data_IF_351031746441
#
_entry.id   IF_351031746441
#
_cell.length_a   1.000
_cell.length_b   1.000
_cell.length_c   1.000
_cell.angle_alpha   90.00
_cell.angle_beta   90.00
_cell.angle_gamma   90.00
#
_symmetry.space_group_name_H-M   'P 1'
#
loop_
_entity.id
_entity.type
_entity.pdbx_description
1 polymer ?
#
# COMPACT_ATOMS: atom_id res chain seq x y z
N UNK A 1 -2.29 -13.55 14.24
CA UNK A 1 -3.40 -12.58 14.34
C UNK A 1 -3.97 -11.44 13.61
N UNK A 2 -3.15 -10.83 12.85
CA UNK A 2 -3.66 -9.51 12.52
C UNK A 2 -4.08 -9.47 10.64
N UNK A 3 -3.84 -10.77 10.52
CA UNK A 3 -3.83 -10.74 8.24
C UNK A 3 -5.39 -10.12 8.11
N UNK A 4 -6.54 -11.04 9.02
CA UNK A 4 -7.46 -10.63 8.00
C UNK A 4 -7.93 -9.26 7.71
N UNK A 5 -8.22 -8.31 8.95
CA UNK A 5 -8.34 -7.30 9.08
C UNK A 5 -8.07 -6.30 8.04
N UNK A 6 -6.31 -6.53 7.64
CA UNK A 6 -5.37 -5.70 7.35
C UNK A 6 -5.71 -5.85 5.86
N UNK A 7 -6.30 -7.19 5.11
CA UNK A 7 -6.52 -7.61 3.96
C UNK A 7 -8.13 -6.52 3.67
N UNK A 8 -8.95 -6.78 4.27
CA UNK A 8 -10.21 -6.39 4.40
C UNK A 8 -10.20 -4.90 4.13
N UNK A 9 -9.27 -3.90 4.98
CA UNK A 9 -9.06 -2.48 5.30
C UNK A 9 -8.74 -2.18 3.25
N UNK A 10 -7.07 -3.26 3.28
CA UNK A 10 -6.76 -2.97 1.60
C UNK A 10 -8.09 -3.17 0.63
N UNK A 11 -9.09 -4.08 0.52
CA UNK A 11 -9.82 -4.08 -0.30
C UNK A 11 -11.12 -3.21 -0.05
N UNK A 12 -11.18 -2.57 0.82
CA UNK A 12 -12.03 -1.68 0.90
C UNK A 12 -11.58 -0.38 0.29
N UNK A 13 -10.04 -0.08 0.66
CA UNK A 13 -9.57 1.30 0.02
C UNK A 13 -9.18 0.98 -1.44
N UNK A 14 -9.07 -0.27 -2.44
CA UNK A 14 -8.78 -0.26 -3.38
C UNK A 14 -10.66 -0.21 -3.92
N UNK A 15 -11.67 -0.70 -3.52
CA UNK A 15 -12.88 -0.70 -3.92
C UNK A 15 -13.42 1.04 -3.99
N UNK A 16 -13.26 1.85 -2.55
CA UNK A 16 -13.28 3.07 -2.87
C UNK A 16 -12.81 3.89 -3.57
N UNK A 17 -11.31 3.87 -3.98
CA UNK A 17 -10.28 3.96 -5.61
C UNK A 17 -11.21 4.05 -6.38
N UNK A 18 -12.13 2.96 -7.02
CA UNK A 18 -12.51 2.19 -7.83
C UNK A 18 -13.89 3.28 -8.27
N UNK A 19 -14.48 3.49 -6.91
CA UNK A 19 -15.57 3.66 -7.31
C UNK A 19 -15.72 5.33 -7.34
N UNK A 20 -14.71 6.13 -6.64
CA UNK A 20 -14.50 7.26 -6.29
C UNK A 20 -13.96 8.23 -7.88
N UNK A 21 -12.65 7.68 -8.12
CA UNK A 21 -11.83 7.36 -9.04
C UNK A 21 -10.39 8.56 -8.56
N UNK A 22 -10.71 8.49 -7.12
CA UNK A 22 -9.30 9.67 -6.19
C UNK A 22 -8.78 8.21 -5.45
N UNK A 23 -7.28 8.70 -5.35
CA UNK A 23 -6.68 8.10 -4.91
C UNK A 23 -6.89 7.67 -3.27
N UNK A 24 -7.06 6.64 -1.99
CA UNK A 24 -7.45 6.91 -1.21
C UNK A 24 -6.01 5.90 -0.19
N UNK A 25 -4.99 4.62 -0.85
CA UNK A 25 -4.48 3.95 -0.58
C UNK A 25 -2.35 4.48 -0.85
N UNK A 26 -2.33 4.49 0.15
CA UNK A 26 -0.45 5.46 -0.16
C UNK A 26 -0.14 4.33 0.97
N UNK A 27 0.56 3.54 0.20
CA UNK A 27 1.04 2.33 0.94
C UNK A 27 2.39 2.76 1.28
N UNK A 28 3.39 2.33 2.11
CA UNK A 28 4.53 2.47 2.51
C UNK A 28 5.56 1.22 2.50
N UNK A 29 6.84 1.08 2.73
CA UNK A 29 7.94 -0.11 3.06
C UNK A 29 8.44 0.57 3.99
N UNK A 30 8.40 -0.36 5.21
CA UNK A 30 9.59 -0.50 6.50
C UNK A 30 10.17 -1.83 5.99
N UNK A 31 10.10 -2.42 5.11
CA UNK A 31 10.83 -3.65 4.79
C UNK A 31 11.88 -3.75 3.08
N UNK A 32 12.90 -4.56 3.25
CA UNK A 32 13.37 -4.58 2.42
C UNK A 32 12.05 -5.32 0.98
N UNK A 33 12.32 -4.90 -0.62
CA UNK A 33 11.08 -5.19 -1.27
C UNK A 33 11.23 -6.40 -1.12
N UNK A 34 12.26 -7.56 -1.63
CA UNK A 34 11.82 -9.10 -1.27
C UNK A 34 10.90 -9.67 -0.45
N UNK A 35 10.98 -8.96 1.07
CA UNK A 35 10.04 -9.45 1.55
C UNK A 35 8.88 -8.64 1.42
N UNK A 36 8.38 -7.82 0.53
CA UNK A 36 7.26 -7.43 0.09
C UNK A 36 6.58 -8.52 -1.01
N UNK A 37 7.58 -9.02 -1.84
CA UNK A 37 7.10 -9.56 -2.80
C UNK A 37 6.67 -11.07 -2.33
N UNK A 38 7.39 -11.73 -1.21
CA UNK A 38 7.11 -13.07 -0.49
C UNK A 38 5.73 -12.68 0.15
N UNK A 39 5.18 -11.51 0.36
CA UNK A 39 3.75 -11.10 0.84
C UNK A 39 2.64 -11.72 0.23
N UNK A 40 1.70 -12.86 0.83
CA UNK A 40 0.69 -13.58 -0.25
C UNK A 40 -0.27 -13.58 1.32
N UNK A 41 -1.03 -12.41 1.52
CA UNK A 41 -2.15 -12.48 2.10
C UNK A 41 -3.59 -13.25 1.41
N UNK A 42 -4.26 -13.56 1.21
CA UNK A 42 -5.64 -13.80 0.44
C UNK A 42 -6.76 -13.64 1.19
N UNK A 43 -7.26 -12.58 0.50
CA UNK A 43 -8.55 -12.43 1.63
C UNK A 43 -9.52 -13.64 0.85
N UNK A 44 -9.87 -14.22 1.81
CA UNK A 44 -11.15 -15.05 1.23
C UNK A 44 -12.56 -14.76 1.27
N UNK A 45 -12.72 -13.84 1.90
CA UNK A 45 -14.12 -13.53 2.21
C UNK A 45 -14.26 -12.49 0.66
N UNK A 46 -13.37 -11.47 0.40
CA UNK A 46 -13.38 -11.07 -0.61
C UNK A 46 -12.93 -11.07 -2.32
N UNK A 47 -12.51 -12.58 -1.65
CA UNK A 47 -12.45 -13.27 -3.35
C UNK A 47 -10.92 -12.47 -3.89
N UNK A 48 -10.16 -11.56 -3.62
CA UNK A 48 -9.06 -10.56 -3.50
C UNK A 48 -8.15 -10.96 -3.12
N UNK A 49 -7.42 -10.92 -4.68
CA UNK A 49 -6.08 -10.70 -4.21
C UNK A 49 -4.50 -9.45 -4.03
N UNK A 50 -5.37 -9.18 -2.85
CA UNK A 50 -4.41 -7.68 -1.95
C UNK A 50 -3.02 -8.05 -2.07
N UNK A 51 -2.28 -8.93 -2.31
CA UNK A 51 -0.65 -8.80 -2.22
C UNK A 51 -0.59 -8.02 -3.59
N UNK A 52 -1.54 -8.80 -5.01
CA UNK A 52 -1.29 -8.24 -6.19
C UNK A 52 -1.32 -7.03 -6.39
N UNK A 53 -2.97 -6.59 -5.55
CA UNK A 53 -3.25 -5.22 -5.94
C UNK A 53 -2.52 -3.85 -5.12
N UNK A 54 -1.51 -4.13 -3.97
CA UNK A 54 -0.30 -3.54 -3.13
C UNK A 54 0.59 -3.43 -4.52
N UNK A 55 0.76 -4.52 -5.35
CA UNK A 55 2.13 -4.87 -5.80
C UNK A 55 2.22 -3.80 -7.25
N UNK A 56 0.84 -3.23 -7.52
CA UNK A 56 0.52 -2.62 -8.40
C UNK A 56 0.79 -0.91 -8.68
N UNK A 57 0.77 -0.77 -6.94
CA UNK A 57 1.50 0.84 -6.42
C UNK A 57 2.92 0.89 -6.32
N UNK A 58 3.44 2.03 -7.11
CA UNK A 58 4.73 2.69 -6.74
C UNK A 58 4.63 2.63 -5.14
N UNK A 59 5.52 1.85 -4.19
CA UNK A 59 5.35 1.73 -2.77
C UNK A 59 6.81 2.45 -2.29
N UNK A 60 6.83 4.01 -2.05
CA UNK A 60 8.49 4.11 -1.14
C UNK A 60 8.86 3.97 0.03
N UNK A 61 10.08 3.43 -0.48
CA UNK A 61 11.15 3.44 0.81
C UNK A 61 10.99 3.82 1.73
N UNK A 62 11.09 3.50 3.00
CA UNK A 62 11.18 3.89 3.96
C UNK A 62 11.86 3.09 5.03
N UNK A 63 12.58 1.93 4.89
CA UNK A 63 13.34 1.19 5.59
C UNK A 63 14.51 1.09 5.78
N UNK A 64 15.16 2.96 5.49
CA UNK A 64 16.41 3.37 5.68
C UNK A 64 15.84 4.54 6.07
N UNK A 65 17.16 5.59 7.15
CA UNK A 65 16.54 6.90 8.20
C UNK A 65 16.89 7.96 6.73
N UNK A 66 18.33 7.40 5.68
CA UNK A 66 18.83 8.40 4.65
C UNK A 66 18.70 9.30 3.96
N UNK A 67 19.14 10.05 2.99
CA UNK A 67 18.87 10.97 2.35
C UNK A 67 17.22 10.89 1.27
N UNK A 68 17.05 9.46 1.64
CA UNK A 68 15.85 8.85 0.48
C UNK A 68 15.06 9.15 1.13
N UNK A 69 14.87 9.01 2.50
CA UNK A 69 13.65 9.38 3.78
C UNK A 69 12.70 10.49 3.17
N UNK A 70 13.47 11.68 3.59
CA UNK A 70 13.24 13.19 3.31
C UNK A 70 12.47 13.05 2.12
N UNK A 71 12.93 12.78 0.55
CA UNK A 71 12.64 12.47 -0.64
C UNK A 71 11.25 11.77 -0.53
N UNK A 72 11.36 10.48 -0.10
CA UNK A 72 9.77 9.65 -0.08
C UNK A 72 8.92 10.43 0.98
N UNK A 73 9.04 10.86 1.84
CA UNK A 73 7.96 11.79 2.94
C UNK A 73 7.74 12.90 1.69
N UNK A 74 8.35 13.96 1.01
CA UNK A 74 8.10 15.00 0.37
C UNK A 74 6.92 14.63 -0.79
N UNK A 75 7.60 13.38 -1.23
CA UNK A 75 6.55 12.75 -2.29
C UNK A 75 5.56 12.36 -2.08
N UNK A 76 5.29 11.66 -0.74
CA UNK A 76 4.05 11.34 -0.30
C UNK A 76 3.32 12.66 -0.05
N UNK A 77 3.76 13.40 0.99
CA UNK A 77 3.32 14.75 1.64
C UNK A 77 2.65 14.97 0.38
N UNK A 78 3.03 14.98 -1.06
CA UNK A 78 2.63 15.75 -1.81
C UNK A 78 1.33 15.17 -2.47
N UNK A 79 1.79 13.75 -2.91
CA UNK A 79 0.51 12.96 -3.11
C UNK A 79 -0.52 12.98 -2.12
N UNK A 80 -1.00 13.36 -1.05
CA UNK A 80 -1.65 13.52 -0.33
C UNK A 80 -2.51 14.54 -0.33
N UNK A 81 -1.77 16.19 -1.24
CA UNK A 81 -2.47 17.27 -1.62
C UNK A 81 -3.29 17.00 -2.54
N UNK A 82 -2.81 16.66 -3.21
CA UNK A 82 -2.93 16.54 -4.84
C UNK A 82 -4.34 15.42 -4.88
N UNK A 83 -5.14 14.95 -4.12
CA UNK A 83 -6.09 14.38 -3.53
C UNK A 83 -7.39 14.96 -3.17
#
# INVERSE_FOLDING_TARGET
>A
MAGNWVATEIGRAVRAERESGTRKLFPIRIVAHERLLRWEPFDADAGYDVARAIREYCIPDFCDDGLDFHQAVSRLVRDLRED
#
